data_IF_143850304752
#
_entry.id   IF_143850304752
#
_cell.length_a   1.000
_cell.length_b   1.000
_cell.length_c   1.000
_cell.angle_alpha   90.00
_cell.angle_beta   90.00
_cell.angle_gamma   90.00
#
_symmetry.space_group_name_H-M   'P 1'
#
loop_
_entity.id
_entity.type
_entity.pdbx_description
1 polymer ?
#
# COMPACT_ATOMS: atom_id res chain seq x y z
N UNK A 1 11.02 -18.77 -32.15
CA UNK A 1 11.46 -17.52 -31.62
C UNK A 1 12.71 -17.84 -30.73
N UNK A 2 13.71 -16.51 -30.66
CA UNK A 2 14.64 -16.70 -29.42
C UNK A 2 14.27 -15.52 -28.80
N UNK A 3 13.99 -16.19 -27.15
CA UNK A 3 14.12 -15.14 -26.72
C UNK A 3 15.30 -14.75 -26.30
N UNK A 4 14.64 -13.21 -26.84
CA UNK A 4 15.89 -12.25 -26.57
C UNK A 4 16.82 -12.43 -25.08
N UNK A 5 18.12 -12.41 -25.11
CA UNK A 5 18.49 -12.42 -23.71
C UNK A 5 18.00 -10.96 -22.69
N UNK A 6 17.20 -11.04 -21.63
CA UNK A 6 16.65 -10.21 -20.45
C UNK A 6 17.72 -8.98 -20.39
N UNK A 7 17.85 -8.01 -20.91
CA UNK A 7 18.02 -6.78 -21.00
C UNK A 7 18.44 -6.39 -19.47
N UNK A 8 19.42 -6.18 -19.36
CA UNK A 8 20.00 -5.11 -17.85
C UNK A 8 19.36 -3.78 -17.87
N UNK A 9 18.79 -3.29 -16.69
CA UNK A 9 18.20 -2.05 -16.71
C UNK A 9 19.76 -1.39 -16.06
N UNK A 10 20.19 0.10 -16.86
CA UNK A 10 21.07 0.21 -16.33
C UNK A 10 20.97 2.33 -16.21
N UNK A 11 19.90 2.45 -16.36
CA UNK A 11 18.74 3.84 -16.25
C UNK A 11 17.55 3.48 -15.61
N UNK A 12 16.97 3.99 -14.75
CA UNK A 12 15.48 3.87 -13.85
C UNK A 12 14.99 4.85 -13.76
N UNK A 13 13.89 5.29 -14.63
CA UNK A 13 12.75 6.17 -13.78
C UNK A 13 12.23 6.37 -12.65
N UNK A 14 12.40 7.20 -11.44
CA UNK A 14 11.89 6.77 -10.44
C UNK A 14 10.44 8.01 -10.38
N UNK A 15 9.43 7.40 -10.74
CA UNK A 15 8.34 8.01 -11.04
C UNK A 15 7.24 8.46 -9.36
N UNK A 16 7.40 9.21 -8.95
CA UNK A 16 7.61 9.55 -7.58
C UNK A 16 8.01 10.24 -7.15
N UNK A 17 7.60 10.68 -5.73
CA UNK A 17 8.51 11.75 -4.37
C UNK A 17 8.51 11.14 -2.98
N UNK A 18 8.63 11.68 -2.45
CA UNK A 18 8.79 11.69 -0.93
C UNK A 18 9.98 10.31 -0.95
N UNK A 19 9.39 9.91 0.31
CA UNK A 19 10.27 8.34 1.03
C UNK A 19 10.42 7.12 -0.09
N UNK A 20 9.55 7.37 -0.70
CA UNK A 20 9.52 5.92 -1.82
C UNK A 20 10.51 6.12 -2.86
N UNK A 21 10.33 7.01 -3.02
CA UNK A 21 11.61 8.04 -4.10
C UNK A 21 12.83 8.14 -3.52
N UNK A 22 13.16 8.02 -2.42
CA UNK A 22 13.97 7.70 -1.77
C UNK A 22 14.78 5.85 -2.07
N UNK A 23 13.72 5.50 -1.55
CA UNK A 23 13.70 4.34 -1.03
C UNK A 23 14.27 3.31 -2.66
N UNK A 24 13.65 3.63 -3.88
CA UNK A 24 13.88 3.16 -5.06
C UNK A 24 15.42 3.56 -5.28
N UNK A 25 15.42 5.02 -4.95
CA UNK A 25 16.97 5.25 -5.71
C UNK A 25 18.08 5.15 -4.47
N UNK A 26 17.54 4.69 -3.33
CA UNK A 26 18.76 3.73 -2.35
C UNK A 26 18.74 2.48 -3.04
N UNK A 27 17.92 1.91 -3.54
CA UNK A 27 18.28 0.14 -4.22
C UNK A 27 19.22 0.29 -5.67
N UNK A 28 18.83 1.52 -6.25
CA UNK A 28 19.38 1.97 -7.68
C UNK A 28 20.57 2.18 -7.48
N UNK A 29 21.13 2.66 -6.22
CA UNK A 29 22.32 3.10 -6.26
C UNK A 29 23.61 1.83 -5.66
N UNK A 30 22.63 0.76 -4.59
CA UNK A 30 22.97 -0.23 -4.68
C UNK A 30 23.33 -1.42 -5.17
N UNK A 31 22.64 -1.26 -6.45
CA UNK A 31 22.37 -2.16 -7.91
C UNK A 31 23.19 -1.04 -9.10
N UNK A 32 23.88 -0.18 -9.20
CA UNK A 32 25.09 0.17 -10.16
C UNK A 32 23.96 0.86 -10.84
N UNK A 33 22.39 1.10 -10.78
CA UNK A 33 21.72 1.61 -11.83
C UNK A 33 21.32 3.14 -11.73
N UNK A 34 21.61 4.11 -12.94
CA UNK A 34 21.45 5.76 -12.77
C UNK A 34 20.24 5.79 -12.21
N UNK A 35 20.10 6.31 -11.11
CA UNK A 35 18.80 6.87 -11.24
C UNK A 35 18.51 8.38 -11.58
N UNK A 36 17.24 8.63 -12.43
CA UNK A 36 15.98 9.60 -12.67
C UNK A 36 15.32 9.59 -11.78
N UNK A 37 15.23 11.20 -11.51
CA UNK A 37 13.78 11.28 -10.50
C UNK A 37 12.83 12.21 -11.07
N UNK A 38 11.79 11.80 -11.46
CA UNK A 38 10.69 13.15 -11.63
C UNK A 38 10.56 13.90 -10.63
N UNK A 39 10.49 15.26 -10.91
CA UNK A 39 9.95 16.35 -9.22
C UNK A 39 8.89 17.30 -10.21
N UNK A 40 8.50 17.96 -9.67
CA UNK A 40 7.62 19.19 -9.88
C UNK A 40 8.23 20.69 -9.22
N UNK A 41 7.64 20.95 -9.31
CA UNK A 41 8.75 22.85 -8.84
C UNK A 41 8.53 22.39 -7.31
N UNK A 42 7.45 22.17 -6.64
CA UNK A 42 7.45 21.90 -5.25
C UNK A 42 8.23 20.85 -4.26
N UNK A 43 8.82 20.11 -5.25
CA UNK A 43 9.89 18.82 -5.11
C UNK A 43 11.02 19.37 -5.38
N UNK A 44 11.18 20.13 -6.08
CA UNK A 44 12.79 20.33 -6.72
C UNK A 44 13.86 20.74 -6.37
N UNK A 45 13.82 20.71 -5.13
CA UNK A 45 14.77 20.53 -4.08
C UNK A 45 14.69 19.93 -2.67
N UNK A 46 14.00 18.75 -3.02
CA UNK A 46 13.07 17.63 -1.74
C UNK A 46 14.91 17.31 -2.22
N UNK A 47 14.71 15.92 -0.84
CA UNK A 47 16.09 15.44 -0.53
C UNK A 47 16.23 13.78 -1.89
N UNK A 48 14.75 13.25 -2.04
CA UNK A 48 15.09 12.49 -3.17
C UNK A 48 16.08 13.28 -4.55
N UNK A 49 15.24 14.70 -4.56
CA UNK A 49 15.79 15.68 -5.82
C UNK A 49 17.49 15.43 -5.88
N UNK A 50 17.77 15.58 -4.18
CA UNK A 50 19.41 15.51 -4.43
C UNK A 50 20.37 14.71 -4.06
N UNK A 51 19.69 13.38 -4.02
CA UNK A 51 20.00 11.96 -3.97
C UNK A 51 19.85 11.36 -5.14
N UNK A 52 19.35 11.56 -6.43
CA UNK A 52 18.92 11.25 -7.74
C UNK A 52 20.23 11.88 -8.46
N UNK A 53 21.09 10.55 -9.69
CA UNK A 53 22.00 11.29 -10.52
C UNK A 53 21.40 12.02 -11.06
N UNK A 54 20.26 12.36 -11.88
CA UNK A 54 19.74 12.98 -12.70
C UNK A 54 18.05 13.48 -12.18
N UNK A 55 17.64 14.94 -12.52
CA UNK A 55 16.42 15.07 -12.29
C UNK A 55 15.73 15.51 -13.44
N UNK A 56 14.28 15.09 -14.08
CA UNK A 56 13.63 15.45 -14.79
C UNK A 56 12.24 16.51 -14.46
N UNK A 57 12.18 17.83 -14.69
CA UNK A 57 10.41 17.93 -14.14
C UNK A 57 9.85 17.86 -15.10
N UNK A 58 8.30 17.93 -14.33
CA UNK A 58 7.21 17.37 -15.18
C UNK A 58 6.22 17.88 -13.96
N UNK A 59 5.23 18.72 -15.06
CA UNK A 59 4.18 19.75 -14.48
C UNK A 59 3.63 18.92 -13.43
N UNK A 60 3.03 17.74 -13.28
CA UNK A 60 2.28 16.93 -12.57
C UNK A 60 2.72 15.44 -12.38
N UNK A 61 2.87 14.90 -11.32
CA UNK A 61 3.14 13.07 -10.98
C UNK A 61 2.19 12.69 -11.64
N UNK A 62 0.66 13.22 -12.04
CA UNK A 62 -0.54 12.64 -12.48
C UNK A 62 -0.43 12.30 -14.03
N UNK A 63 0.19 13.38 -14.68
CA UNK A 63 0.91 13.73 -16.21
C UNK A 63 1.17 12.30 -17.02
N UNK A 64 0.31 11.57 -17.67
CA UNK A 64 1.36 10.07 -18.34
C UNK A 64 2.04 10.55 -19.04
N UNK A 65 1.52 11.93 -20.15
CA UNK A 65 2.38 12.30 -21.66
C UNK A 65 3.90 12.80 -21.05
N UNK A 66 4.06 13.63 -19.83
CA UNK A 66 5.14 14.64 -19.16
C UNK A 66 5.86 12.91 -18.62
N UNK A 67 5.28 11.98 -17.61
CA UNK A 67 6.24 11.02 -17.53
C UNK A 67 6.81 10.31 -18.18
N UNK A 68 5.88 9.68 -19.22
CA UNK A 68 6.63 8.70 -20.28
C UNK A 68 7.84 9.53 -21.19
N UNK A 69 7.79 10.86 -21.48
CA UNK A 69 8.93 11.57 -22.24
C UNK A 69 9.69 11.86 -21.09
N UNK A 70 9.34 11.62 -19.70
CA UNK A 70 10.90 11.85 -19.08
C UNK A 70 11.52 10.36 -19.34
N UNK A 71 10.73 9.22 -19.21
CA UNK A 71 11.17 7.92 -19.53
C UNK A 71 11.80 7.60 -20.37
N UNK A 72 11.57 8.77 -21.69
CA UNK A 72 12.36 7.72 -22.77
C UNK A 72 13.45 7.72 -22.74
N UNK A 73 14.39 7.95 -22.09
CA UNK A 73 16.12 8.14 -21.94
C UNK A 73 16.35 6.93 -20.61
N UNK A 74 15.21 6.69 -20.34
CA UNK A 74 15.77 5.52 -19.25
C UNK A 74 15.29 4.04 -20.04
N UNK A 75 15.82 2.86 -19.62
CA UNK A 75 15.67 1.88 -19.60
C UNK A 75 14.14 0.65 -19.31
N UNK A 76 13.85 2.03 -17.83
CA UNK A 76 13.00 1.02 -16.72
C UNK A 76 12.19 2.52 -16.98
N UNK A 77 10.89 2.50 -15.38
CA UNK A 77 10.16 3.01 -15.05
C UNK A 77 9.52 2.74 -13.64
N UNK A 78 10.14 3.05 -12.35
CA UNK A 78 9.18 2.41 -11.30
C UNK A 78 8.40 3.85 -10.93
N UNK A 79 7.08 3.10 -10.84
CA UNK A 79 6.27 3.97 -10.50
C UNK A 79 6.03 4.38 -8.59
N UNK A 80 6.78 3.82 -7.91
CA UNK A 80 6.53 3.52 -6.30
C UNK A 80 5.40 2.89 -5.82
N UNK A 81 4.36 3.60 -5.04
CA UNK A 81 3.00 3.73 -4.99
C UNK A 81 2.33 4.96 -4.79
N UNK A 82 1.21 5.36 -4.92
CA UNK A 82 0.22 6.01 -4.97
C UNK A 82 0.32 6.90 -6.98
N UNK A 83 -0.03 7.95 -7.39
CA UNK A 83 -0.19 8.46 -8.27
C UNK A 83 -0.88 7.80 -9.55
N UNK A 84 0.24 7.04 -10.33
CA UNK A 84 0.33 6.56 -11.51
C UNK A 84 0.72 5.07 -11.74
N UNK A 85 1.24 5.21 -9.77
CA UNK A 85 1.19 3.26 -9.77
C UNK A 85 0.47 2.03 -10.29
N UNK A 86 -1.14 2.63 -10.29
CA UNK A 86 -1.87 1.65 -10.70
C UNK A 86 -2.52 2.05 -11.65
N UNK A 87 -2.08 2.89 -12.84
CA UNK A 87 -2.74 2.98 -13.82
C UNK A 87 -2.44 2.66 -15.00
N UNK A 88 -3.05 1.87 -15.52
CA UNK A 88 -2.49 0.93 -16.95
C UNK A 88 -2.84 1.71 -18.19
N UNK A 89 -2.59 2.76 -18.05
CA UNK A 89 -2.45 3.97 -19.51
C UNK A 89 -1.22 3.92 -19.16
N UNK A 90 -0.63 4.39 -18.36
CA UNK A 90 0.89 4.84 -17.97
C UNK A 90 1.90 3.45 -18.52
N UNK A 91 1.25 2.27 -17.69
CA UNK A 91 1.91 0.68 -18.17
C UNK A 91 1.75 0.64 -20.17
N UNK A 92 0.49 1.11 -20.20
CA UNK A 92 0.86 0.81 -21.65
C UNK A 92 1.58 1.83 -22.75
N UNK A 93 1.79 3.27 -22.27
CA UNK A 93 2.34 4.29 -22.92
C UNK A 93 3.69 3.83 -22.29
N UNK A 94 4.03 3.46 -21.54
CA UNK A 94 6.07 2.85 -21.37
C UNK A 94 6.05 1.83 -22.24
N UNK A 95 5.30 0.93 -22.84
CA UNK A 95 5.45 -0.38 -23.64
C UNK A 95 5.38 0.31 -25.04
N UNK A 96 4.58 1.14 -25.07
CA UNK A 96 4.61 2.09 -26.67
C UNK A 96 6.39 2.66 -26.97
N UNK A 97 7.10 3.19 -25.94
CA UNK A 97 7.37 3.80 -25.57
C UNK A 97 9.08 3.25 -25.58
N UNK A 98 8.75 1.71 -25.52
CA UNK A 98 9.99 0.94 -25.09
C UNK A 98 11.09 1.06 -23.64
N UNK A 99 10.30 1.60 -23.05
CA UNK A 99 10.31 1.60 -21.48
C UNK A 99 9.64 0.99 -20.96
N UNK A 100 10.45 -0.36 -20.35
CA UNK A 100 9.83 -0.93 -19.18
C UNK A 100 9.24 -0.93 -17.95
N UNK A 101 8.43 -1.08 -17.52
CA UNK A 101 7.04 -0.65 -16.59
C UNK A 101 7.53 -1.59 -15.27
N UNK A 102 8.15 -0.90 -14.56
CA UNK A 102 8.56 -2.20 -12.98
C UNK A 102 7.16 -2.50 -12.73
N UNK A 103 6.22 -3.42 -12.92
CA UNK A 103 5.34 -3.33 -11.86
C UNK A 103 3.97 -4.59 -13.04
N UNK A 104 3.23 -4.57 -12.32
CA UNK A 104 2.04 -5.68 -13.35
C UNK A 104 2.42 -4.96 -14.90
N UNK A 105 1.47 -5.82 -16.02
CA UNK A 105 1.06 -5.79 -17.06
C UNK A 105 0.11 -4.80 -17.03
N UNK A 106 -0.69 -3.89 -17.99
CA UNK A 106 -1.62 -2.85 -18.18
C UNK A 106 -2.39 -3.63 -17.91
N UNK A 107 -3.12 -4.81 -18.42
CA UNK A 107 -4.30 -6.00 -18.39
C UNK A 107 -4.66 -6.27 -16.73
N UNK A 108 -3.29 -6.66 -16.23
CA UNK A 108 -3.61 -7.15 -14.46
C UNK A 108 -3.42 -5.71 -13.94
N UNK A 109 -3.16 -4.32 -14.41
CA UNK A 109 -3.37 -3.33 -13.71
C UNK A 109 -5.08 -2.69 -13.99
N UNK A 110 -5.46 -2.90 -15.11
CA UNK A 110 -6.96 -2.79 -15.63
C UNK A 110 -8.12 -3.94 -14.10
N UNK A 111 -7.50 -4.99 -14.38
CA UNK A 111 -8.50 -6.00 -13.66
C UNK A 111 -8.22 -5.81 -12.47
N UNK A 112 -7.14 -5.23 -11.57
CA UNK A 112 -6.99 -5.15 -10.30
C UNK A 112 -7.87 -3.89 -10.04
N UNK A 113 -7.49 -2.67 -10.72
CA UNK A 113 -8.47 -1.55 -10.39
C UNK A 113 -9.59 -1.51 -10.42
N UNK A 114 -10.61 -2.14 -10.58
CA UNK A 114 -12.28 -2.16 -11.27
C UNK A 114 -12.32 -3.65 -10.18
N UNK A 115 -13.07 -2.88 -8.78
CA UNK A 115 -13.49 -3.86 -7.75
C UNK A 115 -14.53 -4.76 -8.12
N UNK A 116 -15.26 -4.34 -9.15
CA UNK A 116 -16.39 -5.92 -9.98
C UNK A 116 -15.23 -6.76 -10.52
N UNK A 117 -14.42 -6.09 -11.45
CA UNK A 117 -13.60 -7.17 -11.92
C UNK A 117 -12.40 -7.97 -11.38
N UNK A 118 -12.24 -7.46 -10.31
CA UNK A 118 -11.02 -7.94 -8.94
C UNK A 118 -11.91 -8.81 -8.22
N UNK A 119 -13.29 -8.53 -8.06
CA UNK A 119 -13.97 -9.77 -7.46
C UNK A 119 -14.53 -10.70 -7.96
N UNK A 120 -14.43 -10.82 -9.34
CA UNK A 120 -15.02 -11.77 -10.49
C UNK A 120 -13.61 -12.64 -10.57
N UNK A 121 -12.82 -12.29 -10.80
CA UNK A 121 -11.45 -12.88 -11.09
C UNK A 121 -11.14 -13.60 -9.37
N UNK A 122 -11.49 -12.89 -8.42
CA UNK A 122 -11.72 -13.67 -6.65
C UNK A 122 -11.94 -14.80 -6.82
N UNK A 123 -13.55 -14.71 -7.25
CA UNK A 123 -14.46 -15.81 -7.61
C UNK A 123 -14.23 -17.30 -8.54
N UNK A 124 -13.42 -16.26 -9.20
CA UNK A 124 -12.93 -17.38 -10.44
C UNK A 124 -11.07 -17.85 -9.90
N UNK A 125 -10.92 -17.83 -9.18
CA UNK A 125 -9.79 -18.07 -8.57
C UNK A 125 -10.31 -18.87 -6.75
N UNK A 126 -11.32 -19.14 -6.75
CA UNK A 126 -11.93 -19.67 -5.44
C UNK A 126 -11.35 -18.78 -4.28
N UNK A 127 -11.05 -17.70 -4.61
CA UNK A 127 -10.90 -17.03 -3.51
C UNK A 127 -12.14 -16.59 -2.59
N UNK A 128 -12.29 -16.83 -1.40
CA UNK A 128 -13.51 -16.36 -0.77
C UNK A 128 -13.77 -14.94 -0.67
N UNK A 129 -15.30 -14.41 -1.06
CA UNK A 129 -15.75 -12.80 -0.79
C UNK A 129 -16.90 -12.62 -0.51
N UNK A 130 -17.12 -11.79 0.32
CA UNK A 130 -18.24 -11.05 1.04
C UNK A 130 -19.80 -11.34 0.09
N UNK A 131 -20.42 -11.67 0.73
CA UNK A 131 -22.01 -11.89 -0.11
C UNK A 131 -22.31 -10.07 -0.52
N UNK A 132 -22.42 -9.92 -1.55
CA UNK A 132 -22.77 -8.76 -2.61
C UNK A 132 -22.49 -8.51 -4.02
N UNK A 133 -22.50 -7.47 -4.81
CA UNK A 133 -22.82 -7.15 -5.88
C UNK A 133 -23.38 -6.24 -6.70
N UNK A 134 -23.28 -5.89 -8.20
CA UNK A 134 -23.12 -4.69 -8.55
C UNK A 134 -25.05 -3.75 -8.16
N UNK A 135 -24.65 -2.37 -8.43
CA UNK A 135 -26.04 -1.85 -7.44
C UNK A 135 -26.92 -1.73 -8.59
N UNK A 136 -26.35 -2.35 -9.91
CA UNK A 136 -27.54 -2.35 -10.50
C UNK A 136 -28.92 -2.79 -10.12
N UNK A 137 -28.85 -3.85 -9.34
CA UNK A 137 -29.51 -4.47 -8.63
C UNK A 137 -29.47 -4.54 -7.22
N UNK A 138 -29.63 -3.33 -6.67
CA UNK A 138 -29.06 -3.00 -5.28
C UNK A 138 -30.56 -3.42 -4.30
N UNK A 139 -31.84 -3.31 -4.53
CA UNK A 139 -32.35 -4.13 -3.66
C UNK A 139 -32.97 -5.17 -3.35
N UNK A 140 -32.43 -5.92 -4.92
CA UNK A 140 -32.57 -7.68 -4.93
C UNK A 140 -31.34 -8.06 -4.02
N UNK A 141 -29.97 -7.72 -4.03
CA UNK A 141 -28.75 -7.68 -3.48
C UNK A 141 -29.36 -7.20 -1.87
N UNK A 142 -29.52 -6.38 -1.37
CA UNK A 142 -30.33 -5.92 -0.13
C UNK A 142 -30.51 -6.83 0.77
N UNK A 143 -31.82 -7.28 -0.05
CA UNK A 143 -32.60 -8.53 0.27
C UNK A 143 -32.28 -9.62 0.66
N UNK A 144 -31.08 -9.97 -0.17
CA UNK A 144 -30.34 -11.55 0.26
C UNK A 144 -28.94 -11.39 1.27
N UNK A 145 -28.38 -10.03 1.00
CA UNK A 145 -27.24 -9.93 1.98
C UNK A 145 -28.01 -9.18 2.98
N UNK A 146 -29.02 -8.66 3.77
CA UNK A 146 -29.61 -8.45 4.57
C UNK A 146 -28.75 -7.08 5.25
N UNK A 147 -28.94 -6.28 6.40
CA UNK A 147 -28.67 -5.18 6.70
C UNK A 147 -28.07 -5.44 8.36
N UNK A 148 -27.02 -4.74 8.92
CA UNK A 148 -26.48 -3.29 7.72
C UNK A 148 -25.47 -4.02 6.96
N UNK A 149 -25.35 -3.16 5.54
CA UNK A 149 -24.62 -3.28 4.43
C UNK A 149 -23.78 -2.24 3.93
N UNK A 150 -23.31 -2.13 3.12
CA UNK A 150 -22.04 -1.46 2.90
C UNK A 150 -22.25 -0.76 1.28
N UNK A 151 -22.29 0.37 1.23
CA UNK A 151 -22.02 0.88 -0.14
C UNK A 151 -21.02 1.47 -0.92
N UNK A 152 -19.97 0.56 -1.46
CA UNK A 152 -19.09 1.14 -1.87
C UNK A 152 -19.04 1.46 -3.54
N UNK A 153 -17.98 2.55 -3.64
CA UNK A 153 -18.00 3.03 -5.24
C UNK A 153 -17.11 1.87 -5.99
N UNK A 154 -16.90 1.39 -7.08
CA UNK A 154 -16.05 0.90 -8.21
C UNK A 154 -14.76 0.98 -8.61
N UNK A 155 -15.28 2.56 -8.68
CA UNK A 155 -13.32 3.26 -8.97
C UNK A 155 -12.45 3.52 -8.09
N UNK A 156 -13.33 3.59 -6.21
CA UNK A 156 -13.07 3.97 -5.27
C UNK A 156 -12.14 3.35 -4.63
N UNK A 157 -10.62 4.29 -3.58
CA UNK A 157 -9.63 3.72 -3.09
C UNK A 157 -9.92 4.42 -1.87
N UNK A 158 -8.99 3.66 -0.47
CA UNK A 158 -8.72 4.41 0.56
C UNK A 158 -9.76 5.18 1.25
N UNK A 159 -11.07 4.10 1.22
CA UNK A 159 -12.31 4.14 1.85
C UNK A 159 -13.09 5.22 1.51
N UNK A 160 -12.90 6.23 0.24
CA UNK A 160 -13.55 6.83 -0.17
C UNK A 160 -14.89 6.53 -1.08
N UNK A 161 -15.77 7.24 -1.11
CA UNK A 161 -17.38 6.85 -1.22
C UNK A 161 -18.07 5.28 -1.02
N UNK A 162 -17.56 5.27 0.66
CA UNK A 162 -17.76 4.11 1.15
C UNK A 162 -18.84 4.60 2.00
N UNK A 163 -20.15 3.75 2.53
CA UNK A 163 -21.36 4.38 3.04
C UNK A 163 -21.95 3.29 3.83
N UNK A 164 -22.09 2.70 5.43
CA UNK A 164 -23.03 1.94 5.61
C UNK A 164 -24.53 2.55 5.78
N UNK A 165 -25.00 1.27 5.46
CA UNK A 165 -26.40 1.49 5.41
C UNK A 165 -27.10 0.80 6.33
N UNK A 166 -27.72 0.73 7.63
CA UNK A 166 -28.43 0.21 8.29
C UNK A 166 -29.67 -0.56 8.19
N UNK A 167 -30.59 -0.04 7.28
CA UNK A 167 -31.71 -0.22 7.19
C UNK A 167 -32.22 -0.34 5.48
N UNK A 168 -33.04 -0.54 5.26
CA UNK A 168 -34.04 -0.45 4.02
C UNK A 168 -34.53 0.80 3.90
N UNK A 169 -35.21 1.75 4.34
CA UNK A 169 -35.49 2.88 4.70
C UNK A 169 -34.02 3.83 3.81
N UNK A 170 -33.16 4.21 4.64
CA UNK A 170 -31.81 4.69 3.92
C UNK A 170 -30.92 4.48 3.19
N UNK A 171 -31.46 3.00 2.24
CA UNK A 171 -30.73 1.95 1.12
C UNK A 171 -30.93 3.48 -0.32
N UNK A 172 -31.92 3.93 -0.74
CA UNK A 172 -32.21 4.72 -1.88
C UNK A 172 -30.84 6.40 -1.75
N UNK A 173 -31.51 6.60 -0.31
CA UNK A 173 -30.34 8.17 -0.33
C UNK A 173 -28.87 7.81 -0.07
N UNK A 174 -28.20 6.77 0.60
CA UNK A 174 -27.34 6.36 0.52
C UNK A 174 -26.73 6.29 -0.99
N UNK A 175 -27.11 5.49 -2.08
CA UNK A 175 -27.18 5.73 -2.85
C UNK A 175 -26.87 6.49 -3.89
N UNK A 176 -27.60 7.29 -3.78
CA UNK A 176 -27.85 8.79 -4.21
C UNK A 176 -26.55 9.73 -4.10
N UNK A 177 -26.43 9.69 -3.28
CA UNK A 177 -25.12 10.02 -2.48
C UNK A 177 -23.71 9.60 -3.03
N UNK A 178 -23.79 8.12 -2.80
CA UNK A 178 -22.42 7.36 -3.52
C UNK A 178 -22.17 7.91 -4.35
N UNK A 179 -23.04 7.47 -5.45
CA UNK A 179 -23.46 7.85 -6.87
C UNK A 179 -22.88 9.38 -7.09
N UNK A 180 -23.12 10.47 -6.28
CA UNK A 180 -22.83 12.03 -6.36
C UNK A 180 -21.37 11.71 -6.24
N UNK A 181 -20.68 11.38 -5.00
CA UNK A 181 -19.16 11.26 -4.46
C UNK A 181 -18.52 10.55 -5.37
N UNK A 182 -18.62 9.41 -6.13
CA UNK A 182 -18.00 8.57 -6.99
C UNK A 182 -18.17 9.41 -8.17
N UNK A 183 -19.39 9.98 -9.01
CA UNK A 183 -18.77 10.90 -10.03
C UNK A 183 -17.68 12.08 -10.07
N UNK A 184 -17.99 12.25 -9.02
CA UNK A 184 -16.80 13.93 -8.45
C UNK A 184 -15.75 13.39 -8.26
N UNK A 185 -15.61 12.11 -7.38
CA UNK A 185 -13.89 11.96 -7.29
C UNK A 185 -13.59 10.97 -7.94
N UNK A 186 -13.91 9.89 -8.04
CA UNK A 186 -13.51 9.17 -9.50
C UNK A 186 -13.63 9.42 -11.36
N UNK A 187 -14.51 10.14 -11.60
CA UNK A 187 -15.22 9.95 -12.82
C UNK A 187 -16.14 8.48 -13.00
N UNK A 188 -16.39 8.00 -12.43
CA UNK A 188 -17.29 6.84 -12.14
C UNK A 188 -18.29 6.70 -11.11
N UNK A 189 -19.03 6.42 -11.69
CA UNK A 189 -20.50 6.53 -10.76
C UNK A 189 -21.18 5.12 -10.50
N UNK A 190 -20.31 3.76 -11.05
CA UNK A 190 -20.40 2.88 -10.85
C UNK A 190 -20.77 2.38 -9.11
N UNK A 191 -21.54 1.85 -8.24
CA UNK A 191 -21.57 1.05 -6.84
C UNK A 191 -21.63 -0.37 -6.93
N UNK A 192 -21.14 -0.89 -6.08
CA UNK A 192 -21.35 -2.49 -5.55
C UNK A 192 -22.15 -2.22 -4.32
N UNK A 193 -22.73 -3.00 -3.91
CA UNK A 193 -23.85 -3.40 -2.38
C UNK A 193 -22.53 -4.88 -1.95
N UNK A 194 -21.93 -4.70 -0.54
CA UNK A 194 -20.99 -5.74 0.03
C UNK A 194 -22.01 -5.85 1.74
N UNK A 195 -21.84 -7.10 2.03
CA UNK A 195 -22.37 -7.57 3.77
C UNK A 195 -21.34 -7.13 4.50
N UNK A 196 -21.69 -5.96 5.29
CA UNK A 196 -21.27 -5.39 6.60
C UNK A 196 -20.44 -6.40 7.38
N UNK A 197 -19.50 -6.62 7.62
CA UNK A 197 -18.65 -7.69 8.46
C UNK A 197 -18.28 -6.26 9.92
N UNK A 198 -18.93 -6.80 10.88
CA UNK A 198 -18.50 -5.28 12.20
C UNK A 198 -17.18 -6.33 12.69
N UNK A 199 -16.53 -5.70 13.43
CA UNK A 199 -15.59 -6.09 13.80
C UNK A 199 -14.37 -6.93 13.68
N UNK A 200 -14.43 -6.65 12.20
CA UNK A 200 -13.13 -8.02 11.49
C UNK A 200 -11.64 -7.18 11.35
N UNK A 201 -10.81 -7.83 11.27
CA UNK A 201 -9.45 -7.51 11.17
C UNK A 201 -8.96 -7.52 9.84
N UNK A 202 -8.04 -6.07 9.00
CA UNK A 202 -7.61 -5.98 8.00
C UNK A 202 -5.94 -6.93 7.95
N UNK A 203 -6.35 -7.39 7.41
CA UNK A 203 -5.13 -8.58 7.05
C UNK A 203 -4.88 -8.60 5.72
N UNK A 204 -3.33 -8.59 4.97
CA UNK A 204 -2.61 -9.08 3.74
C UNK A 204 -2.26 -9.78 3.68
N UNK A 205 -1.81 -10.49 2.47
CA UNK A 205 -0.57 -10.95 2.13
C UNK A 205 -0.18 -10.52 0.94
N UNK A 206 1.44 -10.36 0.95
CA UNK A 206 2.45 -9.88 -0.11
C UNK A 206 3.09 -10.85 -1.00
N UNK A 207 2.43 -11.00 -1.99
CA UNK A 207 2.92 -11.82 -3.93
C UNK A 207 4.09 -11.37 -4.31
N UNK A 208 4.84 -11.81 -4.83
CA UNK A 208 5.68 -11.81 -5.86
C UNK A 208 6.00 -12.42 -7.21
N UNK A 209 5.30 -12.25 -8.17
CA UNK A 209 5.79 -13.14 -9.26
C UNK A 209 6.42 -12.95 -10.62
N UNK A 210 6.59 -13.58 -11.51
CA UNK A 210 7.69 -13.45 -12.56
C UNK A 210 6.94 -13.78 -13.66
N UNK A 211 5.02 -13.54 -13.87
CA UNK A 211 4.29 -13.79 -14.54
C UNK A 211 3.98 -14.88 -14.99
N UNK A 212 4.78 -16.54 -14.92
CA UNK A 212 4.54 -17.59 -14.62
C UNK A 212 4.31 -18.48 -13.30
N UNK A 213 5.21 -18.10 -12.03
CA UNK A 213 4.99 -18.61 -11.02
C UNK A 213 4.79 -16.92 -10.12
N UNK A 214 3.86 -17.60 -8.77
CA UNK A 214 3.64 -16.41 -7.79
C UNK A 214 4.08 -17.35 -6.65
N UNK A 215 4.84 -16.40 -5.75
CA UNK A 215 5.07 -16.92 -4.09
C UNK A 215 4.60 -15.66 -3.30
N UNK A 216 4.23 -16.28 -1.97
CA UNK A 216 3.39 -15.34 -1.04
C UNK A 216 5.16 -15.12 -0.39
N UNK A 217 5.26 -13.91 0.32
CA UNK A 217 6.30 -13.58 1.37
C UNK A 217 5.65 -13.70 2.87
N UNK A 218 4.65 -13.42 3.08
CA UNK A 218 4.05 -14.13 4.45
C UNK A 218 2.52 -13.22 4.52
N UNK A 219 2.43 -12.36 6.17
CA UNK A 219 1.31 -12.01 6.01
C UNK A 219 1.43 -10.74 6.59
N UNK A 220 0.74 -9.42 6.68
CA UNK A 220 0.58 -8.36 7.94
C UNK A 220 -0.82 -8.25 7.84
N UNK A 221 -0.62 -7.28 9.60
CA UNK A 221 -2.08 -7.12 9.92
C UNK A 221 -1.40 -5.61 9.79
N UNK A 222 -2.57 -5.29 9.05
CA UNK A 222 -3.18 -3.51 8.85
C UNK A 222 -4.84 -2.95 9.42
N UNK A 223 -4.74 -3.64 10.75
CA UNK A 223 -6.32 -2.87 11.41
C UNK A 223 -6.24 -1.96 12.00
N UNK A 224 -4.75 -1.37 12.48
CA UNK A 224 -4.63 -0.18 13.38
C UNK A 224 -4.67 0.68 12.12
N UNK A 225 -6.22 1.27 12.12
CA UNK A 225 -6.23 2.18 10.48
C UNK A 225 -7.64 3.37 11.42
N UNK A 226 -7.28 4.98 10.88
CA UNK A 226 -8.75 6.24 11.02
C UNK A 226 -9.23 5.87 9.78
N UNK A 227 -10.07 5.71 9.45
CA UNK A 227 -11.00 6.13 8.27
C UNK A 227 -10.47 5.27 7.43
N UNK A 228 -10.48 4.08 7.35
CA UNK A 228 -9.47 3.29 6.58
C UNK A 228 -7.91 3.43 6.29
N UNK A 229 -7.63 4.59 6.56
CA UNK A 229 -6.15 4.67 6.75
C UNK A 229 -5.57 4.28 7.54
N UNK A 230 -4.88 2.94 7.31
CA UNK A 230 -3.68 2.25 7.67
C UNK A 230 -2.87 3.26 8.64
N UNK A 231 -2.34 3.06 9.77
CA UNK A 231 -1.86 3.84 10.48
C UNK A 231 -0.19 3.42 10.93
N UNK A 232 -0.66 1.64 11.96
CA UNK A 232 0.33 0.60 12.12
C UNK A 232 0.07 -0.05 11.40
N UNK A 233 1.41 -0.95 10.87
CA UNK A 233 1.52 -2.47 9.84
C UNK A 233 2.32 -3.27 10.91
N UNK A 234 1.65 -4.33 11.17
CA UNK A 234 2.93 -5.63 11.57
C UNK A 234 2.85 -6.91 11.10
N UNK A 235 4.20 -7.57 10.74
CA UNK A 235 4.19 -8.58 10.14
C UNK A 235 5.24 -9.75 10.93
N UNK A 236 4.58 -10.77 10.84
CA UNK A 236 3.25 -11.25 10.93
C UNK A 236 2.44 -11.14 11.74
N UNK A 237 0.96 -11.15 10.78
CA UNK A 237 -0.42 -11.05 11.34
C UNK A 237 -0.23 -11.68 12.99
N UNK A 238 -0.10 -10.95 14.23
CA UNK A 238 -0.43 -11.69 15.12
C UNK A 238 -1.70 -12.40 15.25
N UNK A 239 -1.69 -13.68 16.33
CA UNK A 239 -2.43 -14.19 16.57
C UNK A 239 -3.80 -14.74 15.22
N UNK A 240 -3.06 -14.75 14.28
CA UNK A 240 -4.19 -15.52 13.43
C UNK A 240 -3.47 -17.01 13.40
N UNK A 241 -4.89 -17.80 13.44
CA UNK A 241 -4.87 -19.58 13.24
C UNK A 241 -4.25 -19.79 11.87
N UNK A 242 -3.08 -21.29 12.60
CA UNK A 242 -2.26 -21.39 11.42
C UNK A 242 -2.59 -21.84 10.02
N UNK A 243 -3.71 -22.87 10.14
CA UNK A 243 -4.65 -22.78 9.33
C UNK A 243 -5.20 -21.58 8.50
N UNK A 244 -5.93 -20.95 9.16
CA UNK A 244 -6.38 -20.10 8.80
C UNK A 244 -5.27 -19.42 7.53
N UNK A 245 -4.51 -19.13 8.23
CA UNK A 245 -3.30 -18.16 7.56
C UNK A 245 -3.25 -18.87 6.47
N UNK A 246 -2.96 -20.72 6.43
CA UNK A 246 -2.15 -21.15 5.47
C UNK A 246 -3.11 -20.70 4.55
N UNK A 247 -4.35 -21.36 4.30
CA UNK A 247 -5.45 -21.28 3.79
C UNK A 247 -5.87 -19.41 3.02
N UNK A 248 -5.36 -18.13 3.52
CA UNK A 248 -5.37 -17.05 3.02
C UNK A 248 -4.20 -16.91 2.27
N UNK A 249 -2.84 -17.64 2.47
CA UNK A 249 -1.81 -17.72 1.75
C UNK A 249 -2.45 -18.42 0.43
N UNK A 250 -2.73 -19.39 0.24
CA UNK A 250 -3.30 -20.14 -0.63
C UNK A 250 -4.32 -19.44 -1.99
N UNK A 251 -5.12 -18.87 -0.85
CA UNK A 251 -6.03 -17.96 -1.86
C UNK A 251 -5.11 -16.53 -2.34
N UNK A 252 -4.22 -16.11 -1.79
CA UNK A 252 -3.66 -15.06 -2.45
C UNK A 252 -2.92 -15.44 -3.74
N UNK A 253 -2.09 -16.68 -3.60
CA UNK A 253 -1.22 -17.33 -4.48
C UNK A 253 -2.63 -17.41 -6.12
N UNK A 254 -3.17 -18.12 -5.59
CA UNK A 254 -3.97 -18.72 -6.80
C UNK A 254 -4.59 -17.50 -7.47
N UNK A 255 -5.04 -16.57 -6.93
CA UNK A 255 -5.58 -15.04 -7.33
C UNK A 255 -4.58 -14.75 -8.26
N UNK A 256 -3.18 -14.75 -8.03
CA UNK A 256 -2.10 -13.93 -8.37
C UNK A 256 -1.46 -14.97 -9.54
N UNK A 257 -1.89 -16.02 -9.54
CA UNK A 257 -1.80 -16.85 -10.83
C UNK A 257 -2.39 -16.76 -11.84
N UNK A 258 -3.77 -17.17 -11.58
CA UNK A 258 -5.28 -16.69 -12.32
C UNK A 258 -4.59 -15.36 -13.31
N UNK A 259 -4.46 -14.34 -12.52
CA UNK A 259 -4.10 -12.90 -12.88
C UNK A 259 -2.63 -13.23 -13.78
N UNK A 260 -1.57 -13.74 -13.57
CA UNK A 260 -0.45 -13.79 -14.45
C UNK A 260 0.36 -12.89 -13.82
N UNK A 261 0.81 -12.58 -12.40
CA UNK A 261 0.47 -12.00 -11.82
C UNK A 261 2.42 -11.54 -11.83
N UNK A 262 3.02 -10.07 -12.14
CA UNK A 262 4.08 -9.98 -12.34
C UNK A 262 4.63 -8.74 -11.64
N UNK A 263 5.32 -8.52 -11.19
CA UNK A 263 5.99 -7.84 -10.00
C UNK A 263 5.79 -8.07 -8.47
N UNK A 264 5.80 -6.87 -7.46
CA UNK A 264 5.32 -7.43 -6.20
C UNK A 264 3.86 -6.74 -6.20
N UNK A 265 2.78 -7.53 -5.43
CA UNK A 265 1.62 -7.13 -5.12
C UNK A 265 1.36 -7.60 -3.63
N UNK A 266 -0.43 -6.72 -3.41
CA UNK A 266 -1.03 -7.29 -2.44
C UNK A 266 -2.39 -8.06 -2.42
N UNK A 267 -2.60 -9.14 -1.79
CA UNK A 267 -4.03 -9.14 -1.57
C UNK A 267 -4.38 -8.99 -0.67
N UNK A 268 -5.44 -8.50 -0.02
CA UNK A 268 -6.01 -7.56 1.27
C UNK A 268 -7.43 -8.64 1.43
N UNK A 269 -7.48 -8.84 2.71
CA UNK A 269 -8.40 -9.88 3.43
C UNK A 269 -9.03 -8.96 4.54
N UNK A 270 -10.30 -8.96 4.29
CA UNK A 270 -11.34 -9.12 6.03
C UNK A 270 -11.28 -10.38 6.93
N UNK A 271 -10.55 -10.82 7.78
CA UNK A 271 -10.50 -11.59 8.80
C UNK A 271 -11.90 -11.41 9.24
N UNK A 272 -12.73 -12.32 9.70
CA UNK A 272 -14.13 -12.35 10.63
C UNK A 272 -13.86 -13.66 11.80
N UNK A 273 -14.65 -13.82 12.33
CA UNK A 273 -15.44 -14.64 12.98
C UNK A 273 -15.58 -16.46 12.01
N UNK A 274 -16.09 -16.08 11.03
CA UNK A 274 -16.53 -17.10 10.20
C UNK A 274 -15.06 -17.61 9.45
N UNK A 275 -14.46 -16.86 9.51
CA UNK A 275 -13.36 -17.09 8.27
C UNK A 275 -12.13 -15.58 7.80
N UNK A 276 -12.15 -15.73 6.26
CA UNK A 276 -11.63 -14.63 5.43
C UNK A 276 -12.29 -14.19 4.62
N UNK A 277 -12.38 -12.89 3.56
CA UNK A 277 -12.78 -12.67 2.40
C UNK A 277 -12.37 -11.63 1.77
N UNK A 278 -12.13 -12.10 0.06
CA UNK A 278 -11.38 -10.83 0.00
C UNK A 278 -11.93 -9.33 -0.25
N UNK A 279 -11.12 -8.29 0.26
CA UNK A 279 -11.29 -7.01 -0.26
C UNK A 279 -10.70 -6.74 -1.83
N UNK A 280 -9.17 -6.30 -1.96
CA UNK A 280 -9.22 -6.35 -2.72
C UNK A 280 -7.42 -6.50 -3.51
N UNK A 281 -7.42 -6.49 -4.23
CA UNK A 281 -5.82 -6.52 -5.07
C UNK A 281 -4.91 -5.14 -5.44
N UNK A 282 -3.80 -5.08 -4.54
CA UNK A 282 -2.84 -3.79 -5.00
C UNK A 282 -2.04 -4.36 -6.15
N UNK A 283 -2.03 -3.73 -6.95
CA UNK A 283 -1.31 -4.11 -8.05
C UNK A 283 0.03 -3.32 -8.25
N UNK A 284 0.53 -2.78 -6.79
CA UNK A 284 2.06 -2.17 -6.45
C UNK A 284 3.16 -2.73 -5.58
N UNK A 285 3.50 -2.16 -5.51
CA UNK A 285 4.59 -2.12 -4.07
C UNK A 285 3.69 -1.10 -3.04
N UNK A 286 3.37 -1.48 -1.96
CA UNK A 286 2.70 -1.15 -0.63
C UNK A 286 3.78 -0.45 0.28
N UNK A 287 3.16 0.72 0.85
CA UNK A 287 3.64 1.89 2.14
C UNK A 287 4.16 0.76 2.74
N UNK A 288 3.57 -0.21 3.53
CA UNK A 288 4.38 -1.05 4.61
C UNK A 288 4.94 -2.27 3.99
N UNK A 289 5.90 -2.59 2.48
CA UNK A 289 6.63 -3.55 2.12
C UNK A 289 7.72 -3.58 3.00
N UNK A 290 8.27 -2.75 4.16
CA UNK A 290 9.45 -2.43 4.78
C UNK A 290 9.17 -3.52 6.06
N UNK A 291 8.16 -4.02 6.47
CA UNK A 291 8.00 -4.97 7.56
C UNK A 291 8.15 -6.44 7.11
N UNK A 292 7.20 -6.75 5.61
CA UNK A 292 7.39 -7.57 4.89
C UNK A 292 9.63 -8.36 4.80
N UNK A 293 9.54 -6.85 4.14
CA UNK A 293 11.17 -6.85 3.63
C UNK A 293 11.80 -7.42 5.13
N UNK A 294 11.82 -6.79 6.58
CA UNK A 294 12.63 -7.06 7.70
C UNK A 294 12.42 -8.42 8.04
N UNK A 295 10.65 -9.23 8.25
CA UNK A 295 10.34 -10.74 8.35
C UNK A 295 11.15 -11.91 7.64
N UNK A 296 11.43 -10.83 6.05
CA UNK A 296 11.73 -12.28 5.56
C UNK A 296 13.58 -11.96 4.71
N UNK A 297 14.07 -10.81 5.14
CA UNK A 297 15.31 -10.40 4.36
C UNK A 297 15.67 -10.24 2.68
N UNK A 298 14.28 -9.72 2.51
CA UNK A 298 13.92 -9.65 0.63
C UNK A 298 14.59 -8.09 0.22
N UNK A 299 14.86 -7.64 -0.50
CA UNK A 299 14.35 -6.58 -0.86
C UNK A 299 13.25 -6.47 -2.17
N UNK A 300 12.35 -6.09 -1.89
CA UNK A 300 11.03 -6.21 -2.48
C UNK A 300 11.34 -5.20 -4.29
N UNK A 301 12.21 -3.96 -3.60
CA UNK A 301 12.17 -2.91 -5.10
C UNK A 301 13.51 -4.04 -5.84
N UNK A 302 14.71 -4.62 -5.23
CA UNK A 302 15.25 -5.41 -6.41
C UNK A 302 14.61 -6.54 -7.15
N UNK A 303 14.10 -7.36 -6.26
CA UNK A 303 13.03 -8.32 -6.70
C UNK A 303 12.18 -7.54 -7.87
N UNK A 304 11.86 -6.30 -7.75
CA UNK A 304 10.90 -5.86 -8.89
C UNK A 304 11.54 -5.65 -9.86
N UNK A 305 12.98 -5.00 -9.62
CA UNK A 305 13.79 -4.63 -11.36
C UNK A 305 14.26 -5.99 -11.65
N UNK A 306 14.57 -7.07 -11.09
CA UNK A 306 15.20 -8.11 -11.37
C UNK A 306 13.58 -8.70 -12.49
N UNK A 307 12.62 -8.69 -11.74
CA UNK A 307 11.69 -9.18 -12.13
C UNK A 307 11.06 -8.35 -13.69
N UNK A 308 11.44 -7.07 -13.74
CA UNK A 308 11.35 -6.22 -14.92
C UNK A 308 12.15 -6.28 -16.07
N UNK A 309 13.66 -6.67 -15.60
CA UNK A 309 14.51 -7.56 -16.36
C UNK A 309 14.73 -8.55 -17.32
N UNK A 310 13.55 -9.20 -16.91
CA UNK A 310 13.13 -10.71 -17.20
C UNK A 310 13.44 -11.67 -16.64
N UNK A 311 13.88 -11.80 -15.44
CA UNK A 311 14.86 -12.33 -14.81
C UNK A 311 13.32 -13.08 -13.65
N UNK A 312 13.28 -14.80 -14.09
CA UNK A 312 12.51 -15.43 -13.00
C UNK A 312 12.70 -15.40 -11.84
N UNK A 313 11.61 -15.74 -10.75
CA UNK A 313 11.63 -15.32 -9.11
C UNK A 313 12.83 -16.54 -8.99
N UNK A 314 13.66 -16.07 -8.03
CA UNK A 314 15.23 -16.45 -7.75
C UNK A 314 14.97 -17.42 -6.13
N UNK A 315 13.89 -17.76 -6.07
CA UNK A 315 12.76 -18.45 -4.82
C UNK A 315 11.62 -18.90 -5.48
N UNK A 316 11.91 -20.42 -4.48
CA UNK A 316 10.45 -21.19 -4.56
C UNK A 316 9.88 -20.95 -3.23
N UNK A 317 8.48 -21.40 -2.95
CA UNK A 317 7.74 -20.99 -1.70
C UNK A 317 8.35 -21.50 -0.53
N UNK A 318 9.22 -22.52 -1.07
CA UNK A 318 9.53 -23.45 0.62
C UNK A 318 11.18 -22.55 0.83
N UNK A 319 11.43 -21.86 -0.32
CA UNK A 319 12.74 -20.84 0.34
C UNK A 319 12.15 -19.40 0.84
N UNK A 320 11.18 -19.39 1.23
CA UNK A 320 10.60 -18.32 1.80
C UNK A 320 10.45 -18.68 3.60
N UNK A 321 11.28 -17.72 4.12
CA UNK A 321 11.60 -17.55 5.61
C UNK A 321 10.72 -16.17 6.08
N UNK A 322 10.24 -16.74 7.04
CA UNK A 322 9.84 -15.46 8.07
C UNK A 322 10.12 -15.72 9.10
N UNK A 323 10.98 -14.43 9.77
CA UNK A 323 12.09 -14.38 10.73
C UNK A 323 11.73 -13.46 11.81
N UNK A 324 11.46 -13.64 13.10
CA UNK A 324 11.17 -12.53 13.88
C UNK A 324 9.52 -11.97 13.52
N UNK A 325 9.53 -10.73 14.45
CA UNK A 325 8.73 -9.87 13.95
C UNK A 325 9.09 -8.52 14.02
N UNK A 326 8.48 -7.78 12.64
CA UNK A 326 8.27 -6.50 12.52
C UNK A 326 7.26 -5.34 12.33
N UNK A 327 7.29 -4.39 12.64
CA UNK A 327 6.26 -2.98 13.03
C UNK A 327 6.75 -2.14 12.70
N UNK A 328 5.80 -1.58 11.99
CA UNK A 328 5.72 -0.35 10.69
C UNK A 328 4.81 1.20 11.78
N UNK A 329 5.48 2.27 12.05
CA UNK A 329 4.36 3.27 12.11
C UNK A 329 4.80 4.23 10.89
N UNK A 330 3.48 4.72 10.78
CA UNK A 330 3.17 6.08 9.88
C UNK A 330 3.40 7.35 10.26
N UNK A 331 4.47 7.69 10.30
CA UNK A 331 4.76 9.54 10.99
C UNK A 331 4.19 9.95 9.76
N UNK A 332 3.56 10.88 10.19
CA UNK A 332 2.41 12.00 9.40
C UNK A 332 2.39 13.25 9.99
N UNK A 333 2.25 14.68 9.09
CA UNK A 333 2.20 15.82 9.79
C UNK A 333 0.75 15.90 9.37
N UNK A 334 -0.12 15.54 10.75
CA UNK A 334 -0.91 15.64 10.97
C UNK A 334 -1.52 16.17 12.42
N UNK A 335 -2.39 16.26 12.75
CA UNK A 335 -2.55 17.07 14.36
C UNK A 335 -3.92 16.24 15.19
N UNK A 336 -3.64 14.83 15.39
CA UNK A 336 -4.35 14.28 16.12
C UNK A 336 -5.83 14.86 17.03
N UNK A 337 -5.28 15.92 17.69
CA UNK A 337 -5.86 16.63 18.80
C UNK A 337 -6.71 17.51 17.78
N UNK A 338 -6.84 17.69 16.85
CA UNK A 338 -7.85 18.45 15.93
C UNK A 338 -8.45 17.95 14.49
N UNK A 339 -8.29 16.63 14.66
CA UNK A 339 -9.04 15.93 13.88
C UNK A 339 -8.30 15.13 12.67
N UNK A 340 -7.09 15.06 12.58
CA UNK A 340 -5.92 14.81 11.80
C UNK A 340 -5.98 15.77 10.93
N UNK A 341 -6.23 17.21 11.32
CA UNK A 341 -5.91 17.97 10.22
C UNK A 341 -4.67 18.41 9.65
N UNK A 342 -4.58 18.46 8.24
CA UNK A 342 -2.82 18.40 7.90
C UNK A 342 -2.05 19.25 8.51
N UNK A 343 -1.04 19.30 8.81
CA UNK A 343 -0.34 20.62 9.11
C UNK A 343 1.02 20.91 8.51
N UNK A 344 0.94 21.67 7.41
CA UNK A 344 2.12 22.16 6.40
C UNK A 344 2.97 23.11 7.53
N UNK A 345 3.89 23.21 6.80
CA UNK A 345 5.20 23.82 7.54
C UNK A 345 6.81 23.81 6.83
N UNK A 346 7.25 24.37 8.25
CA UNK A 346 8.66 23.63 7.87
C UNK A 346 8.88 23.23 8.96
N UNK A 347 9.78 21.58 8.73
CA UNK A 347 10.67 21.40 9.88
C UNK A 347 11.60 21.56 10.36
N UNK A 348 12.04 22.29 11.94
CA UNK A 348 12.86 22.86 12.27
C UNK A 348 13.64 22.07 12.79
N UNK A 349 13.34 20.88 13.28
CA UNK A 349 14.22 19.67 13.96
C UNK A 349 13.66 18.06 13.21
N UNK A 350 14.82 17.76 13.10
CA UNK A 350 14.18 16.47 12.48
C UNK A 350 15.59 15.30 12.94
N UNK A 351 15.28 14.36 14.04
CA UNK A 351 16.25 13.35 14.72
C UNK A 351 15.43 12.04 14.30
N UNK A 352 15.93 10.71 13.99
CA UNK A 352 15.79 9.65 13.87
C UNK A 352 16.34 8.53 14.69
N UNK A 353 15.97 7.87 15.43
CA UNK A 353 16.53 6.62 16.02
C UNK A 353 17.47 6.09 15.06
N UNK A 354 18.43 5.10 15.40
CA UNK A 354 19.46 4.06 14.26
C UNK A 354 19.89 3.53 16.08
N UNK A 355 20.27 1.73 15.21
CA UNK A 355 20.73 0.69 16.45
C UNK A 355 20.09 -0.42 15.55
N UNK A 356 20.06 -1.64 16.28
CA UNK A 356 20.12 -2.78 15.87
C UNK A 356 18.09 -3.22 15.25
N UNK A 357 17.65 -3.77 14.86
CA UNK A 357 16.28 -3.44 14.76
C UNK A 357 15.71 -2.49 14.17
N UNK A 358 16.41 -1.26 13.83
CA UNK A 358 15.85 -0.03 13.86
C UNK A 358 16.30 0.60 12.21
N UNK A 359 14.68 0.75 11.31
CA UNK A 359 15.17 0.95 10.19
C UNK A 359 14.47 2.58 9.92
N UNK A 360 14.45 3.38 8.85
CA UNK A 360 13.97 4.59 8.98
C UNK A 360 13.49 4.73 7.82
N UNK A 361 12.74 4.70 7.42
CA UNK A 361 12.28 5.66 5.32
C UNK A 361 12.31 6.97 5.75
N UNK A 362 12.41 8.10 5.09
CA UNK A 362 12.03 9.30 5.28
C UNK A 362 13.04 9.77 4.05
N UNK A 363 12.06 11.24 3.71
CA UNK A 363 12.55 12.01 3.08
C UNK A 363 12.69 13.16 3.43
N UNK A 364 12.17 13.32 4.72
CA UNK A 364 12.61 14.63 5.89
C UNK A 364 13.78 14.89 6.45
N UNK A 365 13.92 16.26 6.32
CA UNK A 365 15.07 16.61 7.39
C UNK A 365 14.77 17.68 7.95
N UNK A 366 15.90 18.86 8.57
CA UNK A 366 16.20 19.93 9.17
C UNK A 366 15.54 21.01 8.04
N UNK A 367 14.33 21.54 8.12
CA UNK A 367 14.54 22.94 7.02
C UNK A 367 13.84 21.99 5.86
N UNK A 368 12.76 21.06 5.87
CA UNK A 368 12.16 20.72 4.41
C UNK A 368 10.87 21.33 4.89
N UNK A 369 10.40 21.78 3.84
CA UNK A 369 9.19 22.33 3.82
C UNK A 369 8.06 21.06 3.27
N UNK A 370 7.39 21.15 4.26
CA UNK A 370 5.70 20.18 4.34
C UNK A 370 4.77 20.81 3.96
N UNK A 371 4.09 20.50 2.32
CA UNK A 371 3.22 21.29 1.53
C UNK A 371 2.10 20.64 1.87
N UNK A 372 0.71 21.27 1.82
CA UNK A 372 -0.90 20.51 1.55
C UNK A 372 -0.62 19.82 0.31
N UNK A 373 0.13 20.39 -0.67
CA UNK A 373 -0.63 20.01 -1.94
C UNK A 373 0.08 18.10 -2.36
N UNK A 374 0.75 17.49 -1.24
CA UNK A 374 0.63 15.96 -1.45
C UNK A 374 0.30 15.26 0.08
N UNK A 375 0.32 13.92 -0.07
CA UNK A 375 0.21 13.20 1.34
C UNK A 375 0.98 13.39 2.93
N UNK A 376 0.73 13.33 3.60
CA UNK A 376 1.36 13.98 4.54
C UNK A 376 2.69 13.22 5.23
N UNK A 377 2.54 11.55 4.57
CA UNK A 377 3.51 11.06 5.22
C UNK A 377 4.92 11.30 5.33
N UNK A 378 5.84 11.76 6.16
CA UNK A 378 7.23 12.38 6.60
C UNK A 378 8.02 10.95 6.85
N UNK A 379 7.97 10.24 7.09
CA UNK A 379 8.35 8.81 7.27
C UNK A 379 7.89 7.78 7.86
N UNK A 380 8.29 6.55 7.96
CA UNK A 380 8.07 5.52 8.49
C UNK A 380 9.36 4.88 9.14
N UNK A 381 9.09 4.47 10.45
CA UNK A 381 9.42 4.32 11.15
C UNK A 381 9.24 2.65 11.48
N UNK A 382 10.41 1.44 11.55
CA UNK A 382 10.38 0.65 11.13
C UNK A 382 10.88 -0.11 12.53
N UNK A 383 10.83 -1.25 12.88
CA UNK A 383 11.26 -1.82 13.87
C UNK A 383 11.24 -3.24 13.76
N UNK A 384 12.30 -4.02 13.89
CA UNK A 384 12.07 -5.24 14.18
C UNK A 384 12.88 -6.02 14.90
N UNK A 385 11.95 -7.54 15.61
CA UNK A 385 12.68 -8.71 16.73
C UNK A 385 12.44 -9.75 16.39
N UNK A 386 12.99 -10.40 17.51
CA UNK A 386 12.93 -11.94 17.63
C UNK A 386 11.67 -12.67 17.70
N UNK A 387 10.78 -11.46 18.57
CA UNK A 387 9.10 -11.82 18.58
C UNK A 387 8.44 -10.26 18.83
N UNK A 388 7.03 -10.53 19.27
CA UNK A 388 6.08 -9.15 19.33
C UNK A 388 6.78 -8.29 19.64
N UNK A 389 6.89 -8.91 21.33
CA UNK A 389 7.31 -8.51 22.81
C UNK A 389 8.26 -7.64 22.42
N UNK A 390 9.58 -7.97 21.71
CA UNK A 390 10.86 -7.28 21.68
C UNK A 390 10.80 -6.45 20.73
N UNK A 391 10.03 -6.41 19.37
CA UNK A 391 9.56 -5.52 18.21
C UNK A 391 8.55 -4.45 19.57
N UNK A 392 7.74 -4.79 19.84
CA UNK A 392 7.52 -3.28 20.45
C UNK A 392 7.99 -2.93 21.64
N UNK A 393 9.04 -3.13 22.47
CA UNK A 393 9.72 -2.79 23.12
C UNK A 393 11.06 -1.78 22.46
N UNK A 394 11.89 -2.53 21.17
CA UNK A 394 12.56 -1.37 20.51
C UNK A 394 11.35 0.14 19.60
N UNK A 395 10.15 -0.82 19.79
CA UNK A 395 8.94 0.62 18.97
C UNK A 395 8.99 1.82 19.97
N UNK A 396 8.63 1.47 21.32
CA UNK A 396 8.22 2.05 22.18
C UNK A 396 9.79 3.06 22.76
N UNK A 397 10.96 3.05 22.56
CA UNK A 397 12.09 3.12 22.77
C UNK A 397 12.49 4.12 21.52
N UNK A 398 12.05 3.43 20.08
CA UNK A 398 12.25 4.03 18.68
C UNK A 398 11.78 5.35 18.69
N UNK A 399 10.25 5.26 19.11
CA UNK A 399 9.16 6.38 19.04
C UNK A 399 9.98 7.99 20.33
N UNK A 400 10.25 7.36 21.28
CA UNK A 400 10.81 7.96 22.14
C UNK A 400 12.08 9.56 22.25
N UNK A 401 12.58 8.26 21.35
CA UNK A 401 14.06 8.98 20.47
C UNK A 401 13.85 9.74 19.15
N UNK A 402 12.54 10.06 18.43
CA UNK A 402 12.21 10.52 17.46
C UNK A 402 11.73 11.72 17.46
N UNK A 403 12.26 13.07 16.76
CA UNK A 403 11.61 14.28 17.31
C UNK A 403 11.42 14.85 15.74
N UNK A 404 10.30 15.79 15.49
CA UNK A 404 10.08 15.90 14.29
C UNK A 404 9.14 17.58 14.58
N UNK A 405 9.94 18.45 15.04
CA UNK A 405 9.19 19.85 15.26
C UNK A 405 9.23 20.58 13.92
N UNK A 406 8.48 21.45 14.29
CA UNK A 406 7.78 22.83 13.19
C UNK A 406 6.60 22.45 12.41
N UNK A 407 6.37 21.49 12.60
CA UNK A 407 5.09 20.67 11.86
C UNK A 407 3.99 19.95 13.27
N UNK A 408 2.62 19.49 13.72
CA UNK A 408 2.11 18.59 14.04
C UNK A 408 2.21 16.94 13.71
N UNK A 409 2.67 16.38 14.38
CA UNK A 409 2.71 15.08 13.74
C UNK A 409 1.79 13.54 14.78
N UNK A 410 1.76 12.34 14.10
CA UNK A 410 1.23 11.16 14.65
C UNK A 410 2.22 10.48 15.68
N UNK A 411 3.46 11.24 15.75
CA UNK A 411 4.04 10.48 16.64
C UNK A 411 3.60 10.28 18.33
N UNK A 412 2.90 11.45 19.08
CA UNK A 412 2.67 10.98 20.05
C UNK A 412 1.24 9.95 20.29
N UNK A 413 0.45 9.95 19.01
CA UNK A 413 -0.93 8.84 18.57
C UNK A 413 -0.04 7.40 18.88
N UNK A 414 1.37 7.19 18.24
CA UNK A 414 1.56 5.98 17.79
C UNK A 414 2.36 6.09 19.24
N UNK A 415 2.95 6.47 19.87
CA UNK A 415 3.26 5.90 21.60
C UNK A 415 1.81 5.80 22.29
N UNK A 416 0.93 6.14 21.97
CA UNK A 416 -0.41 5.86 22.81
C UNK A 416 -0.65 4.93 22.64
N UNK A 417 -0.99 4.18 21.08
CA UNK A 417 -1.47 3.41 20.80
C UNK A 417 -0.16 1.86 21.33
N UNK A 418 0.87 2.36 21.10
CA UNK A 418 2.00 0.98 21.41
C UNK A 418 1.92 0.75 23.29
N UNK A 419 1.62 2.03 23.87
CA UNK A 419 1.43 1.86 25.11
C UNK A 419 0.25 0.77 25.63
N UNK A 420 -0.91 1.38 24.39
CA UNK A 420 -2.26 0.73 24.94
C UNK A 420 -2.36 -1.10 25.06
N UNK A 421 -3.23 -1.33 26.06
CA UNK A 421 -3.34 -3.11 27.03
C UNK A 421 -3.74 -3.59 25.60
N UNK A 422 -4.95 -3.51 24.65
CA UNK A 422 -5.60 -4.13 24.13
C UNK A 422 -4.44 -4.34 22.39
N UNK A 423 -4.23 -3.50 22.03
CA UNK A 423 -2.88 -3.77 21.33
C UNK A 423 -1.64 -4.44 21.40
N UNK A 424 -1.41 -3.96 22.89
CA UNK A 424 -0.15 -5.20 23.64
C UNK A 424 -0.15 -6.58 22.89
N UNK A 425 -1.60 -7.27 23.67
CA UNK A 425 -2.26 -8.08 23.57
C UNK A 425 -2.03 -8.70 22.08
N UNK A 426 -2.36 -7.73 20.89
CA UNK A 426 -2.49 -8.23 19.89
C UNK A 426 -4.00 -8.38 19.21
N UNK A 427 -4.04 -8.49 17.67
CA UNK A 427 -5.76 -8.80 17.50
C UNK A 427 -6.67 -7.32 17.45
N UNK A 428 -6.46 -6.56 17.76
CA UNK A 428 -7.24 -5.40 17.46
C UNK A 428 -7.90 -5.06 15.85
N UNK A 429 -9.56 -5.19 16.06
CA UNK A 429 -9.64 -4.98 14.72
C UNK A 429 -9.93 -3.48 14.16
N UNK A 430 -10.75 -3.17 12.64
CA UNK A 430 -10.87 -2.68 12.05
C UNK A 430 -11.31 -1.55 12.98
N UNK A 431 -11.09 0.12 12.93
CA UNK A 431 -12.05 0.72 13.75
C UNK A 431 -11.31 0.90 15.30
N UNK A 432 -10.50 0.14 16.04
CA UNK A 432 -10.13 0.29 17.00
C UNK A 432 -8.82 1.28 17.15
N UNK A 433 -9.40 2.22 17.54
CA UNK A 433 -7.78 3.20 18.21
C UNK A 433 -8.46 3.23 19.56
N UNK A 434 -7.27 3.76 20.30
CA UNK A 434 -7.20 4.38 21.73
C UNK A 434 -8.12 5.59 21.84
N UNK A 435 -8.65 6.26 23.30
CA UNK A 435 -8.84 7.63 23.44
C UNK A 435 -7.71 7.94 23.52
N UNK A 436 -7.77 9.61 23.54
CA UNK A 436 -9.11 10.23 22.23
C UNK A 436 -8.75 10.57 20.87
N UNK A 437 -8.33 9.63 19.96
CA UNK A 437 -7.94 9.44 18.79
C UNK A 437 -9.19 8.04 18.26
N UNK A 438 -10.29 8.42 18.97
CA UNK A 438 -11.64 7.63 18.11
C UNK A 438 -12.85 9.30 17.35
N UNK A 439 -12.20 9.98 17.77
CA UNK A 439 -12.59 11.12 17.85
C UNK A 439 -13.07 11.65 15.81
#
# INVERSE_FOLDING_TARGET
MSASEPGRIRRLLVANRGEIAVRVLRTCCRLGIEGVLTVTDADARSLPARLADRVVRVPSYLDVDAVVTAARTCDALHPGYGFLSENPALATACAAAGVRFVGPSAATLAAAGDKLAAREHAVAAGVPVLPGGAADSARAIAAEIGFPLLVKAVGGGGGRGMRRVADPASLDAALDEARAEAGAAFADRRLYLERLVDAGRHVEVQLLGDGVRVVHLGDRDCSVQRRYQKLLEEAPAPHLDARLRADMHAAAVALGEHLGYRGAGTVEFLVHADGFAFLEINARLQVEHPVTEAVTGLDLVAEQIAIAEGQPLRMAQDDVTVTGHAIECRLNAEDPDRGFAPSPGTVTDAAFPAGEGIRVDTHVQTGTAVTADYDSLLAKLIVHGPDRAQALRVLRDALARTTIDGVATTIGLHAAIVADPDFATGAVPTGWLPEPARA
#
